data_IF_819860364432
#
_entry.id   IF_819860364432
#
_cell.length_a   1.000
_cell.length_b   1.000
_cell.length_c   1.000
_cell.angle_alpha   90.00
_cell.angle_beta   90.00
_cell.angle_gamma   90.00
#
_symmetry.space_group_name_H-M   'P 1'
#
loop_
_entity.id
_entity.type
_entity.pdbx_description
1 polymer ?
#
# COMPACT_ATOMS: atom_id res chain seq x y z
N UNK A 1 -50.56 -45.13 -33.80
CA UNK A 1 -49.99 -44.90 -32.49
C UNK A 1 -48.78 -44.18 -32.29
N UNK A 2 -48.64 -43.09 -31.66
CA UNK A 2 -47.66 -42.28 -31.89
C UNK A 2 -47.09 -42.45 -30.21
N UNK A 3 -45.58 -42.57 -30.54
CA UNK A 3 -44.45 -42.62 -29.16
C UNK A 3 -44.28 -41.77 -29.26
N UNK A 4 -44.56 -40.99 -28.19
CA UNK A 4 -43.82 -39.78 -27.87
C UNK A 4 -42.62 -40.19 -27.09
N UNK A 5 -41.48 -39.41 -28.00
CA UNK A 5 -40.18 -39.49 -27.28
C UNK A 5 -39.86 -38.60 -26.03
N UNK A 6 -39.77 -38.91 -24.99
CA UNK A 6 -39.64 -38.43 -23.95
C UNK A 6 -38.47 -37.46 -24.00
N UNK A 7 -38.12 -36.28 -23.74
CA UNK A 7 -37.09 -35.21 -24.33
C UNK A 7 -36.51 -35.39 -22.81
N UNK A 8 -35.77 -35.99 -22.14
CA UNK A 8 -35.18 -35.72 -20.99
C UNK A 8 -34.48 -34.53 -20.52
N UNK A 9 -34.73 -34.07 -20.10
CA UNK A 9 -34.11 -31.95 -19.75
C UNK A 9 -32.77 -32.57 -18.85
N UNK A 10 -32.13 -32.15 -19.69
CA UNK A 10 -30.25 -32.61 -18.73
C UNK A 10 -30.83 -32.03 -17.59
N UNK A 11 -29.79 -32.63 -16.90
CA UNK A 11 -29.76 -32.13 -14.86
C UNK A 11 -29.29 -30.73 -15.02
N UNK A 12 -29.34 -29.50 -14.38
CA UNK A 12 -28.45 -27.98 -14.81
C UNK A 12 -27.22 -28.50 -13.70
N UNK A 13 -26.73 -28.30 -14.93
CA UNK A 13 -24.59 -28.00 -13.89
C UNK A 13 -24.49 -27.10 -13.57
N UNK A 14 -23.34 -26.61 -12.17
CA UNK A 14 -22.64 -25.82 -11.45
C UNK A 14 -22.61 -24.63 -12.27
N UNK A 15 -22.95 -23.52 -12.38
CA UNK A 15 -23.12 -22.41 -12.82
C UNK A 15 -21.63 -21.34 -12.03
N UNK A 16 -20.63 -20.72 -12.79
CA UNK A 16 -19.87 -19.61 -11.82
C UNK A 16 -20.86 -18.18 -12.48
N UNK A 17 -20.37 -17.42 -11.31
CA UNK A 17 -20.47 -15.79 -11.10
C UNK A 17 -19.56 -15.19 -10.52
N UNK A 18 -18.96 -14.27 -11.46
CA UNK A 18 -18.76 -13.81 -12.84
C UNK A 18 -19.11 -15.02 -13.96
N UNK A 19 -19.92 -14.81 -14.93
CA UNK A 19 -19.60 -16.06 -16.25
C UNK A 19 -18.38 -15.85 -16.70
N UNK A 20 -17.79 -17.26 -17.72
CA UNK A 20 -16.70 -17.37 -18.08
C UNK A 20 -16.23 -15.77 -19.05
N UNK A 21 -15.37 -15.43 -19.51
CA UNK A 21 -15.11 -13.98 -20.22
C UNK A 21 -16.09 -12.48 -19.36
N UNK A 22 -16.33 -12.55 -18.35
CA UNK A 22 -16.63 -11.23 -17.83
C UNK A 22 -15.95 -10.12 -17.47
N UNK A 23 -15.82 -9.34 -18.49
CA UNK A 23 -15.41 -8.07 -18.15
C UNK A 23 -15.94 -6.93 -17.42
N UNK A 24 -15.08 -6.04 -17.14
CA UNK A 24 -15.39 -4.64 -16.15
C UNK A 24 -15.80 -5.08 -14.68
N UNK A 25 -15.79 -6.08 -14.18
CA UNK A 25 -16.13 -6.61 -12.90
C UNK A 25 -15.85 -5.93 -11.74
N UNK A 26 -16.54 -5.33 -10.81
CA UNK A 26 -16.42 -5.00 -9.37
C UNK A 26 -15.60 -5.17 -8.83
N UNK A 27 -14.73 -4.40 -8.11
CA UNK A 27 -13.23 -5.10 -7.31
C UNK A 27 -13.61 -5.66 -6.24
N UNK A 28 -15.00 -5.43 -6.28
CA UNK A 28 -15.73 -5.60 -4.85
C UNK A 28 -16.61 -6.65 -4.31
N UNK A 29 -16.60 -7.43 -5.90
CA UNK A 29 -17.43 -8.52 -6.19
C UNK A 29 -16.92 -9.95 -5.65
N UNK A 30 -17.80 -10.68 -5.19
CA UNK A 30 -17.68 -12.32 -4.14
C UNK A 30 -18.24 -13.45 -5.69
N UNK A 31 -17.29 -13.61 -6.39
CA UNK A 31 -17.42 -14.70 -6.44
C UNK A 31 -17.74 -15.70 -6.24
N UNK A 32 -18.44 -16.70 -7.10
CA UNK A 32 -19.43 -17.95 -6.32
C UNK A 32 -19.82 -18.89 -7.25
N UNK A 33 -19.40 -20.18 -7.01
CA UNK A 33 -20.46 -21.12 -7.88
C UNK A 33 -21.57 -21.71 -7.51
N UNK A 34 -22.84 -21.56 -8.31
CA UNK A 34 -24.17 -21.80 -8.06
C UNK A 34 -23.94 -23.35 -8.47
N UNK A 35 -24.37 -24.07 -7.14
CA UNK A 35 -24.53 -25.83 -7.79
C UNK A 35 -25.58 -26.14 -7.88
N UNK A 36 -25.58 -27.34 -8.33
CA UNK A 36 -27.04 -28.21 -8.90
C UNK A 36 -28.06 -28.35 -7.74
N UNK A 37 -27.39 -28.38 -6.66
CA UNK A 37 -28.53 -28.86 -5.81
C UNK A 37 -27.39 -28.58 -3.77
N UNK A 38 -28.35 -28.22 -3.17
CA UNK A 38 -27.54 -27.55 -1.63
C UNK A 38 -26.78 -28.54 -1.12
N UNK A 39 -26.42 -29.89 -1.04
CA UNK A 39 -25.81 -30.71 -0.28
C UNK A 39 -24.84 -30.56 -1.31
N UNK A 40 -24.47 -30.36 -2.71
CA UNK A 40 -23.31 -30.39 -3.25
C UNK A 40 -22.45 -29.07 -3.06
N UNK A 41 -23.56 -28.03 -2.71
CA UNK A 41 -22.64 -26.66 -2.11
C UNK A 41 -21.43 -27.01 -0.84
N UNK A 42 -22.22 -27.76 0.10
CA UNK A 42 -21.54 -28.41 1.20
C UNK A 42 -20.41 -29.12 0.82
N UNK A 43 -20.06 -29.50 0.02
CA UNK A 43 -18.31 -29.90 -0.41
C UNK A 43 -17.74 -28.91 -0.55
N UNK A 44 -18.11 -27.99 -0.93
CA UNK A 44 -17.29 -26.74 -0.95
C UNK A 44 -16.44 -26.23 0.37
N UNK A 45 -14.94 -26.09 0.39
CA UNK A 45 -13.93 -25.90 1.23
C UNK A 45 -12.99 -24.86 0.28
N UNK A 46 -12.16 -24.20 1.69
CA UNK A 46 -11.04 -23.70 0.68
C UNK A 46 -10.05 -23.96 0.03
N UNK A 47 -9.92 -25.29 0.19
CA UNK A 47 -8.89 -26.56 -0.53
C UNK A 47 -9.34 -26.64 -2.11
N UNK A 48 -10.88 -26.50 -2.33
CA UNK A 48 -11.40 -26.87 -3.60
C UNK A 48 -12.03 -25.34 -4.54
N UNK A 49 -12.50 -24.93 -3.71
CA UNK A 49 -13.16 -23.51 -4.40
C UNK A 49 -11.63 -22.00 -4.16
N UNK A 50 -10.96 -21.90 -5.01
CA UNK A 50 -10.05 -21.03 -5.22
C UNK A 50 -10.02 -19.69 -5.81
N UNK A 51 -10.12 -18.60 -5.81
CA UNK A 51 -9.38 -17.67 -6.49
C UNK A 51 -8.61 -17.30 -6.52
N UNK A 52 -7.90 -17.20 -7.92
CA UNK A 52 -6.28 -16.72 -8.29
C UNK A 52 -6.41 -15.84 -9.27
N UNK A 53 -4.84 -15.31 -8.80
CA UNK A 53 -4.39 -14.29 -9.37
C UNK A 53 -3.73 -15.00 -11.11
N UNK A 54 -3.61 -14.12 -12.24
CA UNK A 54 -3.14 -14.02 -13.58
C UNK A 54 -1.87 -15.19 -13.28
N UNK A 55 -1.01 -14.93 -12.12
CA UNK A 55 -0.12 -15.77 -12.26
C UNK A 55 0.26 -17.10 -11.05
N UNK A 56 -1.28 -17.22 -10.80
CA UNK A 56 -2.09 -18.75 -10.18
C UNK A 56 -1.95 -18.54 -8.78
N UNK A 57 -1.19 -17.52 -8.02
CA UNK A 57 -1.14 -17.59 -6.72
C UNK A 57 -2.96 -17.29 -6.31
N UNK A 58 -2.56 -17.87 -5.08
CA UNK A 58 -4.30 -18.01 -4.31
C UNK A 58 -4.88 -16.79 -3.79
N UNK A 59 -5.42 -16.04 -4.17
CA UNK A 59 -6.17 -14.71 -3.02
C UNK A 59 -6.94 -14.91 -2.28
N UNK A 60 -6.00 -14.04 -0.82
CA UNK A 60 -6.92 -14.42 0.25
C UNK A 60 -8.28 -14.22 0.18
N UNK A 61 -8.99 -14.82 1.00
CA UNK A 61 -10.47 -14.67 1.67
C UNK A 61 -11.02 -15.64 2.47
N UNK A 62 -12.23 -15.41 2.31
CA UNK A 62 -13.22 -16.40 3.31
C UNK A 62 -13.87 -17.30 2.06
N UNK A 63 -14.28 -18.24 2.71
CA UNK A 63 -15.67 -19.28 1.66
C UNK A 63 -16.99 -19.26 2.81
N UNK A 64 -17.96 -19.01 2.23
CA UNK A 64 -19.29 -18.99 2.59
C UNK A 64 -20.05 -19.80 1.55
N UNK A 65 -20.99 -20.87 2.40
CA UNK A 65 -21.25 -21.90 1.37
C UNK A 65 -23.16 -20.72 2.26
N UNK A 66 -23.80 -20.98 1.93
CA UNK A 66 -25.52 -20.53 1.91
C UNK A 66 -26.60 -21.05 0.29
N UNK A 67 -27.24 -21.86 1.06
CA UNK A 67 -28.15 -22.55 0.58
C UNK A 67 -27.52 -23.49 -0.94
N UNK A 68 -27.78 -23.20 -2.29
CA UNK A 68 -26.67 -23.51 -2.79
C UNK A 68 -25.35 -22.88 -4.08
N UNK A 69 -24.88 -21.84 -2.74
CA UNK A 69 -24.00 -21.06 -3.11
C UNK A 69 -22.82 -21.20 -2.21
N UNK A 70 -21.52 -21.25 -2.95
CA UNK A 70 -20.36 -20.99 -2.61
C UNK A 70 -19.71 -19.87 -2.96
N UNK A 71 -19.98 -18.77 -2.20
CA UNK A 71 -19.61 -17.47 -2.56
C UNK A 71 -17.50 -17.16 -1.63
N UNK A 72 -16.88 -17.67 -2.92
CA UNK A 72 -15.15 -16.39 -2.01
C UNK A 72 -15.93 -15.19 -1.92
N UNK A 73 -15.27 -15.02 -0.57
CA UNK A 73 -15.07 -13.46 -0.18
C UNK A 73 -13.85 -12.63 0.01
N UNK A 74 -13.47 -11.82 -1.06
CA UNK A 74 -12.04 -11.28 -0.79
C UNK A 74 -11.24 -10.57 0.15
N UNK A 75 -10.79 -11.17 0.75
CA UNK A 75 -10.15 -10.04 2.13
C UNK A 75 -10.16 -8.63 2.27
N UNK A 76 -9.35 -8.09 0.85
CA UNK A 76 -9.30 -7.07 -0.06
C UNK A 76 -10.14 -6.84 -1.34
N UNK A 77 -10.60 -5.82 -1.82
CA UNK A 77 -10.82 -5.58 -3.29
C UNK A 77 -9.80 -5.98 -4.17
N UNK A 78 -10.37 -6.66 -5.57
CA UNK A 78 -9.53 -7.08 -6.21
C UNK A 78 -9.00 -6.14 -7.21
N UNK A 79 -7.32 -6.14 -7.10
CA UNK A 79 -6.34 -5.36 -8.59
C UNK A 79 -7.40 -5.02 -9.24
N UNK A 80 -7.88 -3.54 -9.97
CA UNK A 80 -7.74 -3.41 -11.09
C UNK A 80 -7.21 -3.65 -12.23
N UNK A 81 -8.15 -3.45 -14.04
CA UNK A 81 -7.46 -4.25 -15.13
C UNK A 81 -6.67 -6.05 -14.54
N UNK A 82 -7.43 -6.55 -13.87
CA UNK A 82 -6.84 -8.10 -13.56
C UNK A 82 -7.24 -9.28 -13.68
N UNK A 83 -7.02 -10.09 -14.34
CA UNK A 83 -8.27 -11.32 -14.67
C UNK A 83 -7.66 -12.28 -13.80
N UNK A 84 -8.90 -12.49 -12.93
CA UNK A 84 -8.97 -13.14 -11.87
C UNK A 84 -9.66 -15.09 -12.41
N UNK A 85 -9.22 -16.41 -12.04
CA UNK A 85 -9.47 -17.40 -12.05
C UNK A 85 -10.21 -18.01 -11.21
N UNK A 86 -11.41 -18.14 -10.82
CA UNK A 86 -12.14 -18.80 -10.20
C UNK A 86 -12.32 -20.58 -10.10
N UNK A 87 -11.45 -20.95 -9.36
CA UNK A 87 -11.41 -22.59 -9.76
C UNK A 87 -12.09 -23.36 -8.96
N UNK A 88 -12.97 -24.67 -9.45
CA UNK A 88 -13.30 -25.25 -8.63
C UNK A 88 -12.57 -26.73 -8.83
N UNK A 89 -12.79 -27.59 -7.93
CA UNK A 89 -12.37 -28.76 -8.01
C UNK A 89 -13.02 -29.87 -6.79
N UNK A 90 -13.69 -30.82 -8.21
CA UNK A 90 -14.70 -31.71 -7.80
C UNK A 90 -13.91 -33.41 -6.51
N UNK A 91 -12.76 -33.36 -7.01
CA UNK A 91 -11.76 -34.24 -6.75
C UNK A 91 -11.43 -36.07 -7.49
N UNK A 92 -12.66 -35.73 -8.26
CA UNK A 92 -12.39 -36.97 -9.13
C UNK A 92 -12.60 -36.84 -10.63
N UNK A 93 -12.44 -35.22 -11.33
CA UNK A 93 -12.59 -34.88 -12.59
C UNK A 93 -11.47 -33.41 -12.89
N UNK A 94 -11.00 -33.32 -13.60
CA UNK A 94 -10.43 -32.05 -14.23
C UNK A 94 -10.62 -30.80 -13.55
N UNK A 95 -10.05 -29.47 -12.84
CA UNK A 95 -11.00 -28.83 -12.15
C UNK A 95 -11.94 -27.90 -13.14
N UNK A 96 -12.77 -27.63 -13.06
CA UNK A 96 -13.72 -26.39 -14.08
C UNK A 96 -13.32 -25.02 -13.32
N UNK A 97 -13.41 -24.01 -14.10
CA UNK A 97 -13.04 -22.95 -14.07
C UNK A 97 -13.71 -21.85 -14.39
N UNK A 98 -13.76 -20.17 -14.39
CA UNK A 98 -14.51 -19.03 -14.89
C UNK A 98 -13.49 -17.98 -14.63
N UNK A 99 -13.24 -17.49 -15.61
CA UNK A 99 -12.26 -16.09 -15.86
C UNK A 99 -13.17 -14.75 -16.02
N UNK A 100 -12.92 -13.80 -14.84
CA UNK A 100 -13.17 -12.84 -15.61
C UNK A 100 -12.29 -11.40 -14.63
N UNK A 101 -12.57 -10.06 -15.45
CA UNK A 101 -11.53 -9.24 -15.48
C UNK A 101 -12.16 -8.46 -14.95
N UNK A 102 -11.52 -7.34 -13.63
CA UNK A 102 -11.92 -6.43 -12.71
C UNK A 102 -12.09 -5.01 -13.62
N UNK A 103 -13.13 -3.98 -13.48
CA UNK A 103 -12.63 -2.95 -14.11
C UNK A 103 -11.47 -2.02 -14.38
N UNK A 104 -11.11 -1.71 -15.37
CA UNK A 104 -10.00 -0.59 -15.90
C UNK A 104 -10.79 0.63 -15.61
N UNK A 105 -10.19 1.42 -14.80
CA UNK A 105 -10.73 2.75 -15.00
C UNK A 105 -9.00 2.98 -15.50
N UNK A 106 -9.18 3.51 -16.98
CA UNK A 106 -8.32 4.40 -17.83
C UNK A 106 -8.76 5.78 -17.90
N UNK A 107 -9.55 5.75 -17.09
CA UNK A 107 -9.53 7.84 -17.54
C UNK A 107 -8.96 8.25 -15.64
N UNK A 108 -8.46 9.52 -15.86
CA UNK A 108 -8.30 9.87 -14.63
C UNK A 108 -9.84 10.61 -14.03
N UNK A 109 -9.51 10.41 -12.82
CA UNK A 109 -10.84 10.72 -12.00
C UNK A 109 -11.03 12.56 -11.57
N UNK A 110 -11.89 13.15 -11.44
CA UNK A 110 -11.89 14.13 -11.20
C UNK A 110 -10.91 14.59 -9.59
N UNK A 111 -10.23 15.59 -9.37
CA UNK A 111 -9.64 15.93 -8.59
C UNK A 111 -10.32 15.65 -6.88
N UNK A 112 -9.84 15.11 -6.34
CA UNK A 112 -10.32 15.07 -4.77
C UNK A 112 -8.96 15.80 -4.32
N UNK A 113 -10.19 16.60 -3.05
CA UNK A 113 -8.91 17.05 -2.22
C UNK A 113 -9.29 16.28 -0.89
N UNK A 114 -7.35 16.05 -0.51
CA UNK A 114 -7.24 14.70 0.25
C UNK A 114 -6.20 15.98 1.98
N UNK A 115 -6.18 17.13 1.46
CA UNK A 115 -5.81 18.01 2.73
C UNK A 115 -7.11 18.05 3.51
N UNK A 116 -6.84 19.07 4.92
CA UNK A 116 -7.72 19.43 5.77
C UNK A 116 -8.02 20.82 5.16
N UNK A 117 -10.16 21.03 5.24
CA UNK A 117 -10.72 21.91 4.92
C UNK A 117 -10.23 23.13 5.59
N UNK A 118 -9.36 23.16 7.13
CA UNK A 118 -9.20 24.20 8.20
C UNK A 118 -8.09 24.99 7.84
N UNK A 119 -7.35 23.92 6.96
CA UNK A 119 -6.21 25.12 6.52
C UNK A 119 -7.00 25.66 4.79
N UNK A 120 -7.80 25.28 4.16
CA UNK A 120 -8.83 25.29 3.14
C UNK A 120 -9.13 27.05 3.43
N UNK A 121 -9.57 27.05 4.42
CA UNK A 121 -9.97 28.35 4.70
C UNK A 121 -9.33 29.82 5.11
N UNK A 122 -8.15 29.37 5.20
CA UNK A 122 -7.30 30.07 5.29
C UNK A 122 -6.19 30.55 4.18
N UNK A 123 -6.40 31.61 3.44
CA UNK A 123 -5.68 31.92 1.99
C UNK A 123 -4.47 31.70 2.55
N UNK A 124 -3.43 31.51 2.05
CA UNK A 124 -1.92 31.44 1.94
C UNK A 124 -1.27 30.30 3.09
N UNK A 125 -2.20 28.63 3.31
CA UNK A 125 -1.05 27.67 3.97
C UNK A 125 -1.18 26.62 2.49
N UNK A 126 -0.49 26.88 1.48
CA UNK A 126 0.04 26.17 0.55
C UNK A 126 0.33 24.49 1.45
N UNK A 127 -0.12 23.37 0.69
CA UNK A 127 0.62 22.15 0.95
C UNK A 127 1.94 22.03 0.30
N UNK A 128 2.82 21.81 0.21
CA UNK A 128 3.97 21.61 -0.56
C UNK A 128 5.05 19.96 -0.18
N UNK A 129 5.74 19.58 -1.22
CA UNK A 129 6.54 18.36 -1.39
C UNK A 129 5.98 17.29 -1.00
N UNK A 130 4.97 17.45 -2.06
CA UNK A 130 3.94 15.70 -1.71
C UNK A 130 4.63 14.82 -2.32
N UNK A 131 4.36 13.62 -1.82
CA UNK A 131 4.92 12.14 -2.40
C UNK A 131 3.86 11.49 -1.78
N UNK A 132 3.91 10.25 -2.62
CA UNK A 132 2.77 9.38 -2.45
C UNK A 132 3.93 7.85 -2.53
N UNK A 133 3.12 6.57 -1.97
CA UNK A 133 3.81 5.90 -1.99
C UNK A 133 2.85 4.44 -1.94
N UNK A 134 2.24 3.54 -2.70
CA UNK A 134 1.52 2.16 -3.08
C UNK A 134 1.55 1.28 -2.46
N UNK A 135 1.58 0.21 -1.50
CA UNK A 135 1.66 -1.36 -0.89
C UNK A 135 0.91 -1.87 -2.22
N UNK A 136 1.83 -2.94 -2.02
CA UNK A 136 0.82 -4.46 -3.06
C UNK A 136 -0.28 -4.56 -2.87
N UNK A 137 -1.06 -4.48 -1.85
CA UNK A 137 -2.89 -4.11 -1.50
C UNK A 137 -3.67 -2.79 -2.52
N UNK A 138 -2.46 -2.44 -3.09
CA UNK A 138 -3.38 -1.03 -3.84
C UNK A 138 -3.61 -0.18 -2.81
N UNK A 139 -3.22 -0.30 -1.14
CA UNK A 139 -3.14 0.94 -0.65
C UNK A 139 -2.40 1.95 -0.70
N UNK A 140 -2.43 3.19 -1.04
CA UNK A 140 -1.91 4.47 -0.82
C UNK A 140 -1.72 5.53 0.12
N UNK A 141 -0.35 5.52 0.57
CA UNK A 141 -0.09 6.95 1.46
C UNK A 141 0.58 8.56 0.67
N UNK A 142 -0.36 8.71 0.70
CA UNK A 142 0.23 10.28 0.23
C UNK A 142 0.57 10.90 1.76
N UNK A 143 1.75 11.75 1.29
CA UNK A 143 2.60 12.97 2.27
C UNK A 143 2.89 13.99 1.92
N UNK A 144 2.84 15.63 2.57
CA UNK A 144 2.97 16.35 2.41
C UNK A 144 3.95 17.18 3.53
N UNK A 145 3.96 18.33 3.47
CA UNK A 145 3.92 19.06 4.14
C UNK A 145 2.65 20.63 4.49
N UNK A 146 2.66 20.98 5.74
CA UNK A 146 1.79 21.77 5.60
C UNK A 146 1.52 22.98 7.02
N UNK A 147 1.40 23.91 6.88
CA UNK A 147 1.38 25.06 8.10
C UNK A 147 0.10 24.90 9.03
N UNK A 148 0.20 24.01 10.45
CA UNK A 148 -0.32 23.71 11.06
C UNK A 148 -1.34 24.94 12.00
N UNK A 149 -0.90 25.87 11.86
CA UNK A 149 -1.18 26.93 12.75
C UNK A 149 0.50 27.65 13.64
N UNK A 150 1.39 26.69 13.42
CA UNK A 150 2.81 27.27 14.13
C UNK A 150 3.67 26.91 13.56
N UNK A 151 3.60 26.02 12.84
CA UNK A 151 5.05 25.36 11.93
C UNK A 151 4.49 24.64 10.68
N UNK A 152 5.33 24.51 10.15
CA UNK A 152 5.05 23.71 8.86
C UNK A 152 5.29 22.18 9.57
N UNK A 153 4.34 21.30 9.44
CA UNK A 153 4.01 19.96 9.89
C UNK A 153 4.33 18.65 8.99
N UNK A 154 3.87 17.86 9.07
CA UNK A 154 4.19 16.31 7.81
C UNK A 154 2.87 15.58 8.38
N UNK A 155 2.41 16.09 7.22
CA UNK A 155 0.62 15.41 7.02
C UNK A 155 0.50 14.03 6.24
N UNK A 156 0.19 13.13 6.65
CA UNK A 156 -0.34 11.99 5.45
C UNK A 156 -1.67 11.88 5.65
N UNK A 157 -2.29 11.22 4.36
CA UNK A 157 -3.56 10.47 4.65
C UNK A 157 -3.09 9.07 3.96
N UNK A 158 -4.19 8.24 3.65
CA UNK A 158 -4.30 7.15 3.09
C UNK A 158 -5.40 6.66 2.67
N UNK A 159 -5.39 6.08 1.17
CA UNK A 159 -6.35 5.78 0.07
C UNK A 159 -6.45 4.27 0.53
N UNK A 160 -7.86 4.00 0.77
CA UNK A 160 -8.20 2.78 1.04
C UNK A 160 -8.96 1.92 -0.11
N UNK A 161 -8.99 0.81 -1.46
CA UNK A 161 -9.12 0.85 -2.11
C UNK A 161 -10.81 0.50 -2.00
N UNK A 162 -10.94 -0.45 -0.69
CA UNK A 162 -12.07 -1.22 -0.23
C UNK A 162 -13.42 -0.08 -0.13
N UNK A 163 -12.54 1.05 0.28
CA UNK A 163 -13.81 1.98 0.27
C UNK A 163 -14.00 3.27 -0.31
N UNK A 164 -12.93 3.31 -1.46
CA UNK A 164 -12.68 4.46 -2.26
C UNK A 164 -12.44 5.31 -1.81
N UNK A 165 -11.63 5.55 -0.62
CA UNK A 165 -11.89 6.97 -0.01
C UNK A 165 -10.18 7.08 0.87
N UNK A 166 -10.02 8.53 0.59
CA UNK A 166 -9.06 8.88 1.63
C UNK A 166 -9.03 9.40 2.90
N UNK A 167 -8.27 8.73 3.52
CA UNK A 167 -8.58 9.25 5.40
C UNK A 167 -8.29 10.88 5.61
N UNK A 168 -9.13 11.25 6.64
CA UNK A 168 -8.40 12.59 7.39
C UNK A 168 -6.78 12.61 7.22
N UNK A 169 -6.62 13.81 6.91
CA UNK A 169 -5.12 13.71 7.18
C UNK A 169 -4.75 13.76 8.67
N UNK A 170 -3.84 12.98 8.77
CA UNK A 170 -2.96 12.94 10.39
C UNK A 170 -1.53 13.71 10.41
N UNK A 171 -1.20 14.50 11.23
CA UNK A 171 1.02 14.94 11.55
C UNK A 171 1.30 13.59 12.02
N UNK A 172 1.97 13.33 11.57
CA UNK A 172 3.39 12.08 11.93
C UNK A 172 4.33 12.45 12.59
N UNK A 173 4.82 13.62 12.50
CA UNK A 173 6.34 14.21 12.58
C UNK A 173 6.44 14.56 14.52
N UNK A 174 7.57 14.63 14.28
CA UNK A 174 8.37 14.59 16.32
C UNK A 174 7.52 16.45 16.47
N UNK A 175 6.86 15.68 17.72
CA UNK A 175 6.20 16.67 18.75
C UNK A 175 6.83 16.75 19.82
N UNK A 176 7.55 17.96 20.16
CA UNK A 176 8.49 18.23 21.45
C UNK A 176 8.52 19.55 21.01
N UNK A 177 8.63 20.08 22.65
CA UNK A 177 8.73 21.36 22.89
C UNK A 177 10.37 21.96 21.69
N UNK A 178 11.02 21.33 21.84
CA UNK A 178 12.48 21.86 20.84
C UNK A 178 12.05 21.64 19.26
N UNK A 179 10.90 20.81 18.87
CA UNK A 179 10.87 20.47 18.03
C UNK A 179 9.87 21.64 17.11
N UNK A 180 10.34 21.91 15.53
CA UNK A 180 9.76 23.55 14.67
C UNK A 180 9.86 22.62 13.46
N UNK A 181 9.51 23.33 12.97
CA UNK A 181 9.85 23.04 10.97
C UNK A 181 10.00 22.02 10.45
N UNK A 182 8.67 20.70 10.31
CA UNK A 182 9.42 19.53 9.10
C UNK A 182 8.65 20.22 7.83
N UNK A 183 10.23 19.12 6.49
CA UNK A 183 9.84 19.51 5.27
C UNK A 183 9.81 18.62 4.28
N UNK A 184 10.14 18.61 3.14
CA UNK A 184 10.37 17.57 2.25
C UNK A 184 10.64 16.00 2.77
N UNK A 185 9.28 15.50 2.51
CA UNK A 185 9.41 13.68 3.10
C UNK A 185 9.24 13.44 1.91
N UNK A 186 9.93 12.08 2.08
CA UNK A 186 9.69 10.90 0.95
C UNK A 186 9.00 9.84 1.99
N UNK A 187 8.52 9.00 0.81
CA UNK A 187 8.39 7.83 0.80
C UNK A 187 8.44 6.75 0.95
N UNK A 188 8.74 5.47 1.04
CA UNK A 188 8.81 3.94 -0.18
C UNK A 188 8.28 3.29 0.71
N UNK A 189 7.27 2.51 -0.11
CA UNK A 189 6.83 1.40 0.21
C UNK A 189 7.57 -0.41 -0.55
N UNK A 190 6.95 -1.24 0.53
CA UNK A 190 8.00 -2.48 0.35
C UNK A 190 6.82 -3.51 -0.46
N UNK A 191 7.17 -4.60 -0.82
CA UNK A 191 6.05 -5.86 -1.76
C UNK A 191 5.30 -6.40 -0.01
N UNK A 192 5.38 -6.27 1.49
CA UNK A 192 4.56 -6.47 2.09
C UNK A 192 3.61 -5.41 2.34
N UNK A 193 3.46 -4.17 1.84
CA UNK A 193 2.82 -2.82 2.38
C UNK A 193 3.15 -2.35 3.04
N UNK A 194 4.54 -2.43 3.43
CA UNK A 194 4.90 -1.61 5.22
C UNK A 194 5.63 -0.32 4.32
N UNK A 195 5.44 1.03 4.67
CA UNK A 195 5.64 2.21 4.32
C UNK A 195 6.70 2.92 5.53
N UNK A 196 7.57 3.65 4.76
CA UNK A 196 9.17 4.03 5.65
C UNK A 196 8.39 5.66 5.26
N UNK A 197 8.43 6.58 5.92
CA UNK A 197 8.39 8.13 6.13
C UNK A 197 10.08 8.70 6.44
N UNK A 198 10.44 9.31 5.60
CA UNK A 198 11.62 10.26 6.02
C UNK A 198 11.27 11.44 5.47
N UNK A 199 11.96 12.42 6.60
CA UNK A 199 11.52 14.29 6.33
C UNK A 199 12.94 14.64 7.17
N UNK A 200 12.96 15.94 7.34
CA UNK A 200 14.13 16.91 8.09
C UNK A 200 12.93 17.52 8.47
N UNK A 201 13.34 17.91 10.09
CA UNK A 201 12.99 18.61 11.11
C UNK A 201 13.77 19.13 11.99
N UNK A 202 13.24 20.75 12.25
CA UNK A 202 14.13 21.30 12.92
C UNK A 202 14.28 20.59 14.49
N UNK A 203 15.02 20.34 15.01
CA UNK A 203 15.16 19.54 16.25
C UNK A 203 16.55 20.74 17.07
N UNK A 204 15.90 21.22 18.37
CA UNK A 204 16.59 21.97 18.98
C UNK A 204 17.55 22.59 18.18
N UNK A 205 16.63 23.75 17.01
CA UNK A 205 17.74 24.50 16.67
C UNK A 205 18.19 24.39 15.46
N UNK A 206 18.19 22.75 14.41
CA UNK A 206 18.83 22.31 13.53
C UNK A 206 18.40 20.99 12.85
N UNK A 207 18.55 21.27 11.77
CA UNK A 207 17.98 20.19 11.01
C UNK A 207 18.12 19.10 11.32
N UNK A 208 17.65 17.92 11.66
CA UNK A 208 17.99 16.54 11.51
C UNK A 208 16.73 15.55 10.91
N UNK A 209 17.66 14.67 10.26
CA UNK A 209 16.28 13.70 10.14
C UNK A 209 15.68 12.42 10.39
N UNK A 210 14.56 12.55 10.41
CA UNK A 210 13.93 11.76 11.30
C UNK A 210 13.17 10.75 10.28
N UNK A 211 12.60 9.97 10.78
CA UNK A 211 12.13 8.63 10.19
C UNK A 211 10.26 8.20 10.65
N UNK A 212 9.10 7.73 10.10
CA UNK A 212 8.44 7.20 10.97
C UNK A 212 8.17 5.91 9.68
N UNK A 213 7.79 4.45 10.32
CA UNK A 213 7.36 3.84 10.03
C UNK A 213 5.69 3.20 9.94
N UNK A 214 4.98 2.92 8.95
CA UNK A 214 3.69 2.26 8.94
C UNK A 214 3.56 0.76 8.33
N UNK A 215 3.08 0.22 9.69
CA UNK A 215 2.97 -1.55 9.30
C UNK A 215 1.70 -1.85 8.98
N UNK A 216 0.87 -2.75 8.09
CA UNK A 216 -0.22 -2.67 8.20
C UNK A 216 -0.97 -3.31 9.13
N UNK A 217 -2.39 -2.61 9.46
CA UNK A 217 -3.23 -2.67 10.70
C UNK A 217 -2.06 -2.31 11.45
N UNK A 218 -1.37 -1.25 11.90
CA UNK A 218 -0.90 -0.84 13.05
C UNK A 218 -1.01 1.02 12.42
N UNK A 219 -0.43 1.87 13.70
CA UNK A 219 -0.28 3.63 13.41
C UNK A 219 0.85 3.33 13.33
N UNK A 220 1.61 4.68 12.37
CA UNK A 220 3.03 5.43 12.39
C UNK A 220 3.66 5.05 13.71
N UNK A 221 5.13 4.45 13.51
CA UNK A 221 5.64 4.71 14.99
C UNK A 221 5.94 6.16 15.62
N UNK A 222 6.70 6.45 16.44
CA UNK A 222 6.82 7.29 16.96
C UNK A 222 8.39 7.87 16.09
N UNK A 223 8.63 9.45 15.31
CA UNK A 223 9.52 9.45 15.11
C UNK A 223 11.17 8.98 15.67
N UNK A 224 11.52 8.19 14.52
CA UNK A 224 13.07 8.28 15.27
C UNK A 224 14.39 8.58 14.63
N UNK A 225 15.09 9.75 14.95
CA UNK A 225 16.03 10.65 14.33
C UNK A 225 17.55 9.32 13.66
N UNK A 226 17.49 9.77 12.73
CA UNK A 226 18.62 8.80 12.01
C UNK A 226 20.10 9.61 11.35
N UNK A 227 20.42 11.09 11.72
CA UNK A 227 21.13 11.47 11.94
C UNK A 227 21.89 11.68 13.31
N UNK A 228 23.44 11.96 13.36
CA UNK A 228 24.25 11.83 14.35
C UNK A 228 23.89 13.41 15.24
N UNK A 229 23.59 13.52 16.35
CA UNK A 229 22.90 15.10 17.11
C UNK A 229 24.44 15.90 17.06
N UNK A 230 25.60 14.89 17.34
CA UNK A 230 27.47 15.45 17.53
C UNK A 230 28.11 15.77 16.14
N UNK A 231 27.39 15.90 15.16
CA UNK A 231 28.00 16.38 13.71
C UNK A 231 27.48 17.44 13.54
N UNK A 232 28.22 18.63 13.34
CA UNK A 232 27.51 19.96 13.03
C UNK A 232 26.94 20.11 11.96
N UNK A 233 26.17 21.30 11.45
CA UNK A 233 25.24 21.55 10.52
C UNK A 233 23.90 20.67 10.12
N UNK A 234 23.23 21.61 9.27
CA UNK A 234 21.78 20.89 8.89
C UNK A 234 21.87 19.90 7.92
N UNK A 235 20.94 18.92 8.71
CA UNK A 235 21.10 17.94 7.68
C UNK A 235 19.91 18.03 7.22
N UNK A 236 19.84 18.00 5.45
CA UNK A 236 18.98 17.75 4.88
C UNK A 236 18.40 16.99 4.10
N UNK A 237 17.23 17.33 2.59
CA UNK A 237 17.14 16.39 1.63
C UNK A 237 17.19 14.84 1.62
N UNK A 238 16.40 14.53 2.62
CA UNK A 238 16.30 12.36 2.85
C UNK A 238 15.88 12.10 1.69
N UNK A 239 16.69 11.15 0.88
CA UNK A 239 15.92 10.26 0.15
C UNK A 239 15.66 8.55 0.71
N UNK A 240 14.70 7.82 0.01
CA UNK A 240 15.03 6.42 0.73
C UNK A 240 14.45 5.60 -0.21
N UNK A 241 15.09 3.89 -0.36
CA UNK A 241 14.45 3.33 -1.01
C UNK A 241 14.24 2.31 0.31
N UNK A 242 12.99 0.95 -0.21
CA UNK A 242 13.06 0.10 0.28
C UNK A 242 12.88 -1.39 -0.84
N UNK A 243 13.33 -2.58 0.32
CA UNK A 243 14.04 -3.51 -1.05
C UNK A 243 12.75 -4.67 -0.14
N UNK A 244 12.98 -5.79 -1.48
CA UNK A 244 11.80 -6.80 -1.00
C UNK A 244 11.38 -7.03 0.17
N UNK A 245 12.58 -7.25 0.96
CA UNK A 245 12.73 -8.01 2.65
C UNK A 245 12.29 -7.19 3.65
N UNK A 246 12.54 -5.36 3.39
CA UNK A 246 11.36 -4.74 4.04
C UNK A 246 12.42 -3.55 4.48
N UNK A 247 13.69 -4.24 3.94
CA UNK A 247 14.73 -2.87 4.61
C UNK A 247 15.06 -2.26 3.89
N UNK A 248 15.13 -0.73 4.31
CA UNK A 248 15.48 0.74 4.07
C UNK A 248 16.64 1.32 4.29
N UNK A 249 17.38 1.55 2.93
CA UNK A 249 18.10 2.45 2.93
C UNK A 249 17.90 4.33 2.63
N UNK A 250 18.32 4.86 3.61
CA UNK A 250 17.98 6.45 3.77
C UNK A 250 19.68 7.25 3.50
N UNK A 251 19.32 8.01 2.41
CA UNK A 251 20.64 8.94 2.73
C UNK A 251 20.59 9.86 2.43
N UNK A 252 20.99 11.46 3.13
CA UNK A 252 20.30 12.55 3.14
C UNK A 252 22.41 13.23 2.91
N UNK A 253 21.97 15.04 2.59
CA UNK A 253 22.83 15.88 2.96
C UNK A 253 23.28 15.91 3.98
N UNK A 254 24.80 15.96 4.52
CA UNK A 254 25.36 16.16 5.94
C UNK A 254 26.48 16.75 5.67
N UNK A 255 26.40 18.19 6.11
CA UNK A 255 27.38 19.58 6.50
C UNK A 255 27.91 18.75 7.57
N UNK A 256 29.35 19.07 7.78
CA UNK A 256 29.82 18.27 8.84
C UNK A 256 30.72 19.56 9.83
N UNK A 257 30.28 21.24 9.23
CA UNK A 257 31.42 22.49 9.78
C UNK A 257 32.22 22.60 8.54
N UNK A 258 33.16 21.44 7.51
CA UNK A 258 34.02 21.88 6.72
C UNK A 258 33.17 21.77 5.29
N UNK A 259 32.76 20.46 4.85
CA UNK A 259 32.15 20.53 3.76
C UNK A 259 30.99 19.41 3.70
N UNK A 260 30.20 19.38 2.71
CA UNK A 260 29.19 18.86 2.76
C UNK A 260 28.87 17.25 2.34
N UNK A 261 28.69 16.42 3.34
CA UNK A 261 29.01 15.21 2.32
C UNK A 261 27.41 14.50 2.39
N UNK A 262 27.49 13.06 2.32
CA UNK A 262 26.23 12.17 2.16
C UNK A 262 26.58 11.72 3.54
N UNK A 263 25.48 11.17 4.10
CA UNK A 263 24.76 10.38 5.34
C UNK A 263 24.14 9.21 5.06
N UNK A 264 23.94 8.45 5.95
CA UNK A 264 23.18 7.12 5.19
C UNK A 264 22.84 6.43 6.78
N UNK A 265 21.63 5.59 6.56
CA UNK A 265 21.24 4.93 7.95
C UNK A 265 20.57 3.74 6.59
N UNK A 266 20.50 2.65 7.38
CA UNK A 266 19.60 1.09 7.00
C UNK A 266 18.87 0.68 8.27
N UNK A 267 17.91 0.65 7.93
CA UNK A 267 16.98 -0.14 8.92
C UNK A 267 16.87 -1.39 8.71
N UNK A 268 16.88 -2.39 8.99
CA UNK A 268 17.50 -3.93 9.50
C UNK A 268 15.83 -4.61 9.76
N UNK A 269 15.44 -5.17 9.14
CA UNK A 269 13.74 -5.55 9.44
C UNK A 269 14.03 -6.90 10.19
N UNK A 270 14.78 -7.68 9.79
CA UNK A 270 15.47 -8.87 10.70
C UNK A 270 15.53 -8.65 12.29
N UNK A 271 16.00 -7.11 12.47
CA UNK A 271 16.42 -6.64 13.67
C UNK A 271 15.94 -5.96 14.07
N UNK A 272 14.72 -4.91 13.64
CA UNK A 272 13.55 -4.22 14.38
C UNK A 272 14.67 -3.19 14.15
N UNK A 273 15.60 -2.37 13.80
CA UNK A 273 16.00 -1.48 14.11
C UNK A 273 16.63 -0.55 12.79
N UNK A 274 17.09 0.98 13.41
CA UNK A 274 18.02 1.46 12.24
C UNK A 274 19.99 1.51 12.84
N UNK A 275 20.72 1.40 11.96
CA UNK A 275 21.90 0.92 11.69
C UNK A 275 22.12 2.60 12.30
N UNK A 276 23.28 2.76 13.39
CA UNK A 276 23.99 4.52 13.17
C UNK A 276 24.03 5.30 11.79
N UNK A 277 23.99 6.47 11.75
CA UNK A 277 24.14 7.09 10.92
C UNK A 277 26.34 6.88 10.89
N UNK A 278 26.19 6.86 9.35
CA UNK A 278 27.61 6.63 8.80
C UNK A 278 27.98 7.96 7.41
N UNK A 279 28.92 8.54 7.54
CA UNK A 279 29.04 9.39 6.21
C UNK A 279 29.21 7.54 4.90
N UNK A 280 28.80 8.55 3.75
CA UNK A 280 28.94 7.47 2.89
C UNK A 280 30.26 8.07 1.56
N UNK A 281 30.26 9.25 1.41
CA UNK A 281 31.53 10.11 1.35
C UNK A 281 32.24 10.27 1.93
N UNK A 282 33.44 9.72 1.69
CA UNK A 282 34.74 10.25 2.75
C UNK A 282 35.95 11.62 1.64
N UNK A 283 35.94 12.36 1.12
CA UNK A 283 36.36 12.74 -0.24
C UNK A 283 36.02 14.48 0.90
N UNK A 284 36.89 15.53 -0.09
CA UNK A 284 37.08 17.05 0.50
C UNK A 284 36.22 17.51 0.12
N UNK A 285 35.42 16.97 -1.05
CA UNK A 285 34.55 18.11 -1.70
C UNK A 285 33.02 17.75 -1.06
N UNK A 286 32.33 19.02 -1.87
CA UNK A 286 31.20 19.01 -1.04
C UNK A 286 30.27 17.60 -2.31
N UNK A 287 29.33 17.04 -1.90
CA UNK A 287 27.93 16.26 -2.25
C UNK A 287 26.77 16.35 -2.15
N UNK A 288 26.28 16.88 -2.93
CA UNK A 288 24.74 17.41 -3.10
C UNK A 288 23.66 16.22 -3.76
N UNK A 289 22.65 16.19 -3.14
CA UNK A 289 21.19 16.02 -4.02
C UNK A 289 21.59 13.92 -4.31
N UNK A 290 21.43 13.55 -3.28
CA UNK A 290 21.49 12.23 -3.20
C UNK A 290 20.58 11.19 -3.93
N UNK A 291 20.77 10.55 -4.56
CA UNK A 291 19.64 9.50 -5.14
C UNK A 291 19.97 7.73 -4.22
N UNK A 292 18.90 7.24 -4.09
CA UNK A 292 18.99 6.07 -4.19
C UNK A 292 17.95 4.92 -4.24
N UNK A 293 18.42 4.08 -4.82
CA UNK A 293 17.24 2.86 -5.42
C UNK A 293 18.39 1.79 -5.02
N UNK A 294 16.83 0.47 -4.68
CA UNK A 294 17.68 -0.82 -4.50
C UNK A 294 17.34 -1.87 -5.87
N UNK A 295 17.45 -2.81 -5.69
CA UNK A 295 17.38 -3.91 -6.77
C UNK A 295 16.01 -4.92 -6.17
#
# INVERSE_FOLDING_TARGET
>A
MGVASAHATPAASSQFFPAHGANQVQRTVQPHLRFATPESALTATPGRLQLRTPIGTVVAGLLKVAGRDATFVPAAPLAGCTTYTLQWDAGQQAPVSSQFTTTCRTAWTPPVQIDDARTARLVDRPADGAQAAAGANGEVVAAWFQNDGRRDAIEVSNYTPATDFWSAPRTIDLRADDAAAASIPALAADPQGRITAVWFQAVNGRNAILSSRLTPGRDWTRPARLDNPATPGDATNPQLAADADGNVTVVWQQPDGRHTGIGAARWLQAQGRWTPARPLDRLASHAYNPAVAVA
#
